data_IF_081485673088
#
_entry.id   IF_081485673088
#
_cell.length_a   1.000
_cell.length_b   1.000
_cell.length_c   1.000
_cell.angle_alpha   90.00
_cell.angle_beta   90.00
_cell.angle_gamma   90.00
#
_symmetry.space_group_name_H-M   'P 1'
#
loop_
_entity.id
_entity.type
_entity.pdbx_description
1 polymer ?
#
# COMPACT_ATOMS: atom_id res chain seq x y z
N UNK A 1 -1.39 -11.25 -29.47
CA UNK A 1 -2.08 -11.24 -27.66
C UNK A 1 -3.20 -10.99 -27.68
N UNK A 2 -3.94 -11.89 -26.88
CA UNK A 2 -5.64 -11.18 -26.67
C UNK A 2 -6.51 -10.87 -25.69
N UNK A 3 -6.69 -9.42 -25.54
CA UNK A 3 -6.73 -8.68 -24.66
C UNK A 3 -8.54 -9.56 -23.58
N UNK A 4 -8.21 -10.20 -22.53
CA UNK A 4 -9.31 -10.62 -21.53
C UNK A 4 -9.41 -9.80 -20.57
N UNK A 5 -9.24 -8.70 -20.50
CA UNK A 5 -9.45 -7.19 -19.74
C UNK A 5 -9.29 -6.15 -20.09
N UNK A 6 -10.16 -5.00 -20.79
CA UNK A 6 -10.29 -4.11 -20.77
C UNK A 6 -10.84 -2.61 -20.16
N UNK A 7 -10.08 -1.43 -19.51
CA UNK A 7 -10.84 -0.44 -19.02
C UNK A 7 -10.53 0.67 -19.77
N UNK A 8 -11.48 1.50 -20.16
CA UNK A 8 -11.34 2.78 -21.03
C UNK A 8 -11.49 3.60 -20.03
N UNK A 9 -11.20 4.70 -19.43
CA UNK A 9 -11.43 5.96 -19.00
C UNK A 9 -12.24 5.55 -17.62
N UNK A 10 -11.85 4.77 -16.68
CA UNK A 10 -12.55 4.04 -15.65
C UNK A 10 -12.22 4.82 -14.39
N UNK A 11 -13.66 5.79 -14.02
CA UNK A 11 -13.92 6.43 -13.04
C UNK A 11 -14.51 5.96 -11.75
N UNK A 12 -14.18 6.01 -10.62
CA UNK A 12 -15.21 5.71 -9.64
C UNK A 12 -15.11 6.66 -8.03
N UNK A 13 -16.22 7.26 -7.71
CA UNK A 13 -16.32 8.15 -5.95
C UNK A 13 -17.32 7.05 -5.39
N UNK A 14 -16.93 7.65 -4.13
CA UNK A 14 -17.83 7.03 -3.51
C UNK A 14 -18.53 8.72 -2.25
N UNK A 15 -19.88 7.89 -2.07
CA UNK A 15 -20.08 9.27 -1.16
C UNK A 15 -19.91 8.74 0.46
N UNK A 16 -19.43 9.69 0.84
CA UNK A 16 -18.94 10.35 2.45
C UNK A 16 -20.41 10.33 2.86
N UNK A 17 -20.38 10.36 4.64
CA UNK A 17 -21.13 10.60 4.93
C UNK A 17 -21.88 11.92 5.29
N UNK A 18 -21.54 12.85 5.01
CA UNK A 18 -22.14 14.11 4.57
C UNK A 18 -22.48 14.36 3.08
N UNK A 19 -22.45 13.54 2.60
CA UNK A 19 -23.26 13.18 1.01
C UNK A 19 -22.09 13.81 -0.04
N UNK A 20 -20.78 14.31 0.28
CA UNK A 20 -19.83 14.93 -0.39
C UNK A 20 -19.44 13.49 -1.45
N UNK A 21 -19.15 13.48 -3.03
CA UNK A 21 -18.53 12.22 -3.93
C UNK A 21 -17.37 12.63 -3.38
N UNK A 22 -16.29 11.53 -2.96
CA UNK A 22 -15.25 11.48 -3.25
C UNK A 22 -14.58 10.88 -4.12
N UNK A 23 -14.04 11.31 -5.94
CA UNK A 23 -13.31 9.84 -6.20
C UNK A 23 -12.36 9.59 -6.00
N UNK A 24 -12.57 8.50 -5.94
CA UNK A 24 -11.28 7.07 -5.61
C UNK A 24 -10.37 7.19 -6.94
N UNK A 25 -11.11 6.62 -8.31
CA UNK A 25 -10.41 6.50 -9.68
C UNK A 25 -10.61 7.67 -10.82
N UNK A 26 -9.79 7.83 -11.37
CA UNK A 26 -10.25 9.20 -12.13
C UNK A 26 -9.31 8.47 -13.43
N UNK A 27 -10.03 8.32 -14.86
CA UNK A 27 -9.48 8.24 -16.08
C UNK A 27 -8.45 6.87 -16.11
N UNK A 28 -8.75 6.29 -15.78
CA UNK A 28 -8.08 4.76 -15.45
C UNK A 28 -7.70 3.64 -16.44
N UNK A 29 -6.98 4.03 -17.97
CA UNK A 29 -6.52 3.31 -18.51
C UNK A 29 -5.67 2.14 -18.60
N UNK A 30 -6.44 0.47 -18.51
CA UNK A 30 -5.64 -0.21 -18.47
C UNK A 30 -5.84 -1.59 -19.20
N UNK A 31 -4.99 -2.53 -20.02
CA UNK A 31 -5.64 -3.77 -20.73
C UNK A 31 -4.58 -5.06 -19.69
N UNK A 32 -5.23 -6.20 -19.95
CA UNK A 32 -4.55 -7.35 -19.36
C UNK A 32 -4.87 -8.80 -20.47
N UNK A 33 -3.87 -8.65 -20.56
CA UNK A 33 -3.80 -9.80 -22.34
C UNK A 33 -3.38 -11.38 -21.56
N UNK A 34 -3.87 -11.92 -22.56
CA UNK A 34 -3.86 -13.84 -22.58
C UNK A 34 -1.79 -13.45 -22.38
N UNK A 35 -1.16 -14.32 -21.65
CA UNK A 35 -0.46 -14.78 -21.07
C UNK A 35 0.78 -14.01 -20.61
N UNK A 36 0.16 -12.99 -19.97
CA UNK A 36 0.54 -12.18 -18.76
C UNK A 36 0.75 -12.13 -17.29
N UNK A 37 1.58 -11.77 -16.66
CA UNK A 37 1.31 -11.33 -14.94
C UNK A 37 1.63 -9.86 -14.82
N UNK A 38 0.50 -8.88 -14.07
CA UNK A 38 0.56 -7.50 -14.31
C UNK A 38 0.59 -7.68 -12.94
N UNK A 39 1.46 -6.71 -12.23
CA UNK A 39 1.57 -6.37 -10.50
C UNK A 39 1.16 -4.83 -10.48
N UNK A 40 0.50 -4.86 -9.36
CA UNK A 40 -0.17 -2.89 -9.12
C UNK A 40 0.57 -2.65 -8.03
N UNK A 41 1.49 -2.04 -7.85
CA UNK A 41 2.31 -1.27 -7.02
C UNK A 41 1.40 0.40 -6.57
N UNK A 42 1.47 0.29 -5.50
CA UNK A 42 1.34 1.73 -5.10
C UNK A 42 0.72 1.96 -3.52
N UNK A 43 0.81 3.32 -2.70
CA UNK A 43 0.52 3.59 -1.80
C UNK A 43 -0.68 3.06 -1.35
N UNK A 44 -1.23 2.77 0.68
CA UNK A 44 -2.23 2.04 0.99
C UNK A 44 -3.29 3.07 0.51
N UNK A 45 -4.26 3.41 0.39
CA UNK A 45 -5.97 3.76 0.13
C UNK A 45 -5.51 4.65 -1.30
N UNK A 46 -4.19 4.11 -2.30
CA UNK A 46 -4.52 4.64 -3.41
C UNK A 46 -5.56 4.37 -4.63
N UNK A 47 -6.37 2.93 -3.86
CA UNK A 47 -7.61 2.76 -4.85
C UNK A 47 -7.66 1.10 -5.81
N UNK A 48 -6.38 0.54 -5.50
CA UNK A 48 -5.88 -0.92 -5.98
C UNK A 48 -7.17 -1.73 -5.92
N UNK A 49 -7.07 -1.91 -4.56
CA UNK A 49 -8.61 -2.88 -4.17
C UNK A 49 -10.04 -2.36 -4.60
N UNK A 50 -10.30 -1.17 -4.67
CA UNK A 50 -11.34 -0.63 -5.63
C UNK A 50 -11.04 -1.02 -7.07
N UNK A 51 -10.07 -1.04 -7.81
CA UNK A 51 -9.89 -1.24 -9.22
C UNK A 51 -9.94 -2.61 -9.36
N UNK A 52 -9.08 -3.25 -8.45
CA UNK A 52 -9.94 -5.51 -8.54
C UNK A 52 -11.21 -5.68 -8.30
N UNK A 53 -12.11 -4.81 -7.63
CA UNK A 53 -13.59 -5.24 -7.00
C UNK A 53 -14.35 -4.66 -8.59
N UNK A 54 -13.78 -3.56 -9.17
CA UNK A 54 -14.09 -2.93 -10.41
C UNK A 54 -14.10 -4.39 -11.72
N UNK A 55 -12.55 -5.16 -11.87
CA UNK A 55 -12.48 -5.98 -12.97
C UNK A 55 -13.19 -7.03 -12.37
N UNK A 56 -13.34 -7.42 -10.92
CA UNK A 56 -14.21 -8.60 -10.49
C UNK A 56 -15.72 -8.40 -10.90
N UNK A 57 -15.93 -7.26 -11.35
CA UNK A 57 -17.50 -6.85 -11.52
C UNK A 57 -18.32 -6.79 -10.04
N UNK A 58 -17.85 -6.96 -8.87
CA UNK A 58 -18.00 -7.03 -8.01
C UNK A 58 -19.07 -5.14 -7.65
N UNK A 59 -18.21 -4.43 -7.99
CA UNK A 59 -18.96 -2.96 -7.91
C UNK A 59 -18.82 -2.47 -9.27
N UNK A 60 -19.46 -1.38 -9.63
CA UNK A 60 -20.16 -0.56 -11.31
C UNK A 60 -19.16 0.45 -11.31
N UNK A 61 -18.62 0.81 -12.66
CA UNK A 61 -18.10 2.53 -12.51
C UNK A 61 -18.99 3.25 -12.62
N UNK A 62 -18.21 4.55 -12.52
CA UNK A 62 -19.17 5.70 -12.26
C UNK A 62 -19.06 6.96 -13.63
N UNK A 63 -17.57 6.63 -14.17
CA UNK A 63 -17.34 6.95 -15.81
C UNK A 63 -16.61 5.61 -16.00
N UNK A 64 -16.22 5.72 -17.75
CA UNK A 64 -15.57 4.16 -18.32
C UNK A 64 -16.26 3.55 -18.48
N UNK A 65 -15.58 2.52 -19.14
CA UNK A 65 -16.26 1.03 -19.44
C UNK A 65 -14.79 -0.06 -18.80
N UNK A 66 -15.93 -1.38 -18.48
CA UNK A 66 -14.66 -2.01 -18.78
C UNK A 66 -15.39 -3.87 -18.86
N UNK A 67 -14.31 -3.78 -19.84
CA UNK A 67 -14.45 -5.34 -20.44
C UNK A 67 -13.89 -6.63 -20.41
N UNK A 68 -14.53 -7.51 -20.54
CA UNK A 68 -14.28 -8.76 -20.37
C UNK A 68 -14.15 -9.78 -21.55
N UNK A 69 -13.05 -10.35 -22.72
CA UNK A 69 -13.32 -10.28 -24.14
C UNK A 69 -13.90 -9.81 -24.93
N UNK A 70 -13.76 -8.40 -24.89
CA UNK A 70 -14.80 -7.66 -25.63
C UNK A 70 -15.58 -7.14 -25.76
N UNK A 71 -16.09 -8.20 -25.02
CA UNK A 71 -17.85 -7.56 -23.84
C UNK A 71 -17.62 -6.88 -22.57
N UNK A 72 -18.77 -5.88 -22.51
CA UNK A 72 -19.19 -5.20 -21.37
C UNK A 72 -19.21 -5.98 -20.06
N UNK A 73 -18.96 -5.83 -19.23
CA UNK A 73 -18.47 -6.09 -17.97
C UNK A 73 -19.94 -5.79 -17.00
N UNK A 74 -21.06 -6.47 -16.55
CA UNK A 74 -21.99 -5.69 -15.64
C UNK A 74 -22.24 -6.51 -14.38
N UNK A 75 -21.22 -7.53 -14.48
CA UNK A 75 -21.28 -8.08 -12.57
C UNK A 75 -20.28 -8.97 -13.09
N UNK A 76 -20.12 -9.99 -11.75
CA UNK A 76 -19.18 -11.22 -11.86
C UNK A 76 -19.45 -12.03 -12.90
N UNK A 77 -17.99 -11.98 -13.65
CA UNK A 77 -18.32 -13.15 -14.66
C UNK A 77 -17.35 -14.33 -14.50
N UNK A 78 -17.83 -15.56 -14.70
CA UNK A 78 -17.49 -16.67 -14.29
C UNK A 78 -15.91 -16.96 -14.54
N UNK A 79 -15.85 -16.21 -15.22
CA UNK A 79 -13.96 -16.69 -15.82
C UNK A 79 -12.99 -15.64 -14.81
N UNK A 80 -13.49 -14.99 -14.22
CA UNK A 80 -12.68 -14.40 -13.43
C UNK A 80 -12.78 -14.82 -12.19
N UNK A 81 -11.26 -15.15 -11.51
CA UNK A 81 -11.74 -15.31 -10.02
C UNK A 81 -10.85 -14.48 -8.92
N UNK A 82 -11.21 -14.20 -7.60
CA UNK A 82 -9.86 -13.25 -6.76
C UNK A 82 -10.10 -13.79 -5.50
N UNK A 83 -8.68 -13.51 -5.16
CA UNK A 83 -8.07 -13.71 -3.76
C UNK A 83 -8.32 -11.80 -3.00
N UNK A 84 -8.98 -12.57 -1.88
CA UNK A 84 -9.17 -10.98 -1.14
C UNK A 84 -7.99 -11.05 -0.15
N UNK A 85 -7.84 -9.89 0.21
CA UNK A 85 -6.70 -9.17 1.29
C UNK A 85 -7.00 -9.68 2.55
N UNK A 86 -8.26 -9.51 3.02
CA UNK A 86 -9.33 -9.90 4.46
C UNK A 86 -9.33 -11.71 4.89
N UNK A 87 -9.46 -12.79 3.41
CA UNK A 87 -9.33 -14.25 3.36
C UNK A 87 -10.76 -14.08 3.32
N UNK A 88 -11.94 -13.51 3.21
CA UNK A 88 -13.05 -13.93 3.10
C UNK A 88 -13.80 -14.94 3.46
N UNK A 89 -13.25 -15.87 4.13
CA UNK A 89 -13.15 -17.02 4.94
C UNK A 89 -15.23 -17.50 5.58
N UNK A 90 -15.33 -18.38 5.34
CA UNK A 90 -16.93 -18.62 5.92
C UNK A 90 -16.77 -19.33 7.34
N UNK A 91 -16.70 -18.35 8.54
CA UNK A 91 -16.05 -18.48 9.78
C UNK A 91 -16.98 -20.18 10.33
N UNK A 92 -18.00 -20.57 9.52
CA UNK A 92 -18.73 -21.71 10.18
C UNK A 92 -18.73 -23.05 9.10
N UNK A 93 -17.81 -22.75 7.90
CA UNK A 93 -17.41 -23.98 6.73
C UNK A 93 -15.92 -24.18 7.07
N UNK A 94 -15.92 -25.57 7.08
CA UNK A 94 -14.52 -26.34 7.19
C UNK A 94 -13.86 -25.72 6.18
N UNK A 95 -12.44 -25.94 6.24
CA UNK A 95 -11.26 -25.84 4.96
C UNK A 95 -11.94 -26.01 3.53
N UNK A 96 -12.32 -27.75 3.48
CA UNK A 96 -13.09 -27.99 2.09
C UNK A 96 -14.35 -27.38 1.43
N UNK A 97 -14.93 -27.26 2.45
CA UNK A 97 -16.36 -26.55 2.29
C UNK A 97 -16.21 -24.73 1.81
N UNK A 98 -14.90 -24.74 2.17
CA UNK A 98 -14.62 -22.57 1.96
C UNK A 98 -14.03 -23.02 0.14
N UNK A 99 -13.53 -23.54 0.12
CA UNK A 99 -12.76 -24.11 -0.80
C UNK A 99 -14.50 -24.67 -2.22
N UNK A 100 -15.12 -25.36 -1.63
CA UNK A 100 -16.04 -25.70 -2.75
C UNK A 100 -16.95 -24.84 -2.95
N UNK A 101 -17.34 -23.63 -2.31
CA UNK A 101 -18.28 -22.97 -2.35
C UNK A 101 -18.22 -22.15 -3.85
N UNK A 102 -17.12 -21.98 -4.60
CA UNK A 102 -17.16 -21.78 -5.87
C UNK A 102 -17.92 -22.67 -7.04
N UNK A 103 -17.24 -23.74 -6.89
CA UNK A 103 -17.91 -25.08 -7.29
C UNK A 103 -19.49 -25.64 -6.80
N UNK A 104 -20.03 -25.22 -5.83
CA UNK A 104 -20.90 -25.33 -5.87
C UNK A 104 -22.13 -24.31 -5.99
N UNK A 105 -21.87 -23.49 -5.81
CA UNK A 105 -22.48 -22.00 -7.03
C UNK A 105 -22.58 -22.21 -8.69
N UNK A 106 -22.00 -23.12 -9.14
CA UNK A 106 -21.50 -23.22 -10.43
C UNK A 106 -22.48 -24.71 -10.57
N UNK A 107 -23.46 -25.72 -9.67
CA UNK A 107 -24.05 -26.68 -9.91
C UNK A 107 -22.90 -27.55 -10.30
N UNK A 108 -21.66 -28.19 -9.71
CA UNK A 108 -20.80 -28.81 -10.26
C UNK A 108 -21.35 -30.26 -8.90
N UNK A 109 -21.41 -31.44 -9.29
CA UNK A 109 -21.83 -32.72 -8.88
C UNK A 109 -20.68 -32.66 -7.25
N UNK A 110 -21.48 -33.27 -6.35
CA UNK A 110 -20.69 -33.57 -4.85
C UNK A 110 -19.46 -34.27 -4.99
N UNK A 111 -19.59 -35.33 -5.34
CA UNK A 111 -18.43 -35.94 -5.64
C UNK A 111 -16.99 -35.33 -6.26
N UNK A 112 -17.04 -34.27 -7.31
CA UNK A 112 -16.46 -33.51 -8.26
C UNK A 112 -15.85 -32.73 -7.51
N UNK A 113 -16.91 -31.82 -6.93
CA UNK A 113 -16.53 -30.76 -5.91
C UNK A 113 -15.19 -31.04 -5.05
N UNK A 114 -15.54 -32.23 -3.99
CA UNK A 114 -14.72 -33.02 -3.26
C UNK A 114 -13.20 -33.08 -3.73
N UNK A 115 -13.59 -33.81 -4.58
CA UNK A 115 -12.23 -34.18 -5.40
C UNK A 115 -11.19 -33.18 -5.98
N UNK A 116 -11.84 -31.83 -6.68
CA UNK A 116 -11.37 -30.76 -6.99
C UNK A 116 -10.91 -29.90 -6.04
N UNK A 117 -11.54 -29.91 -5.02
CA UNK A 117 -11.33 -29.21 -3.74
C UNK A 117 -10.04 -29.60 -2.96
N UNK A 118 -10.05 -30.89 -2.72
CA UNK A 118 -8.54 -31.74 -1.89
C UNK A 118 -7.74 -31.53 -2.94
N UNK A 119 -7.49 -31.75 -3.89
CA UNK A 119 -6.74 -31.12 -5.22
C UNK A 119 -5.81 -30.18 -4.59
N UNK A 120 -6.91 -28.79 -4.57
CA UNK A 120 -6.80 -27.35 -4.75
C UNK A 120 -6.22 -27.24 -3.24
N UNK A 121 -6.90 -28.45 -2.34
CA UNK A 121 -5.80 -28.07 -0.59
C UNK A 121 -4.68 -28.62 -0.65
N UNK A 122 -4.36 -29.86 -1.33
CA UNK A 122 -2.90 -30.06 -1.85
C UNK A 122 -2.22 -29.44 -1.78
N UNK A 123 -2.87 -28.50 -3.22
CA UNK A 123 -1.73 -27.76 -4.01
C UNK A 123 -1.02 -26.37 -3.15
N UNK A 124 -2.09 -26.13 -2.32
CA UNK A 124 -1.35 -25.18 -0.97
C UNK A 124 -0.94 -25.45 0.31
N UNK A 125 -0.33 -27.08 0.11
CA UNK A 125 -0.05 -27.33 1.36
C UNK A 125 -0.41 -27.52 2.56
N UNK A 126 -2.29 -27.76 2.53
CA UNK A 126 -2.99 -27.88 3.57
C UNK A 126 -3.56 -29.15 3.88
N UNK A 127 -3.14 -30.06 3.11
CA UNK A 127 -3.30 -31.87 2.88
C UNK A 127 -3.45 -32.04 4.84
N UNK A 128 -4.49 -32.72 4.79
CA UNK A 128 -4.85 -33.09 6.36
C UNK A 128 -5.83 -31.96 7.30
N UNK A 129 -6.04 -31.02 6.48
CA UNK A 129 -6.57 -29.58 7.11
C UNK A 129 -7.99 -29.30 6.63
N UNK A 130 -8.48 -30.27 5.91
CA UNK A 130 -9.66 -30.44 4.60
C UNK A 130 -11.04 -30.16 5.83
N UNK A 131 -10.94 -31.11 7.39
CA UNK A 131 -12.04 -30.95 8.08
C UNK A 131 -12.15 -29.61 9.45
N UNK A 132 -10.68 -28.78 9.50
CA UNK A 132 -10.94 -27.81 10.04
C UNK A 132 -11.04 -26.59 9.80
N UNK A 133 -11.92 -25.93 10.92
CA UNK A 133 -12.24 -24.46 10.66
C UNK A 133 -11.44 -23.53 10.69
N UNK A 134 -11.79 -21.94 10.31
CA UNK A 134 -10.97 -20.78 10.06
C UNK A 134 -10.65 -20.45 11.28
N UNK A 135 -10.91 -20.96 12.45
CA UNK A 135 -10.60 -20.29 13.44
C UNK A 135 -9.48 -21.35 14.14
N UNK A 136 -8.82 -22.11 13.64
CA UNK A 136 -8.32 -23.41 13.94
C UNK A 136 -6.90 -23.26 13.25
N UNK A 137 -7.12 -21.96 12.12
CA UNK A 137 -5.91 -22.01 11.32
C UNK A 137 -5.20 -20.64 12.03
N UNK A 138 -3.66 -20.78 11.47
CA UNK A 138 -3.21 -19.67 11.58
C UNK A 138 -3.67 -18.62 10.09
N UNK A 139 -2.74 -17.17 10.14
CA UNK A 139 -3.21 -16.51 9.39
C UNK A 139 -2.57 -16.44 8.13
N UNK A 140 -1.77 -17.14 8.05
CA UNK A 140 -1.18 -17.97 6.70
C UNK A 140 -1.81 -18.80 6.04
N UNK A 141 -2.22 -19.71 6.98
CA UNK A 141 -2.98 -21.27 6.50
C UNK A 141 -4.08 -20.66 5.90
N UNK A 142 -5.05 -19.22 6.75
CA UNK A 142 -6.15 -18.74 6.22
C UNK A 142 -6.28 -18.19 4.23
N UNK A 143 -5.29 -17.40 4.33
CA UNK A 143 -4.59 -16.84 3.42
C UNK A 143 -4.71 -17.82 2.03
N UNK A 144 -3.58 -18.86 2.55
CA UNK A 144 -3.84 -20.19 1.93
C UNK A 144 -5.53 -21.18 1.11
N UNK A 145 -6.01 -21.21 2.13
CA UNK A 145 -7.47 -21.44 1.79
C UNK A 145 -8.03 -20.56 0.45
N UNK A 146 -7.70 -18.94 0.95
CA UNK A 146 -8.55 -18.24 -0.06
C UNK A 146 -7.81 -18.56 -1.36
N UNK A 147 -6.76 -18.76 -1.20
CA UNK A 147 -6.12 -18.87 -3.01
C UNK A 147 -6.37 -20.04 -3.04
N UNK A 148 -6.52 -21.18 -2.65
CA UNK A 148 -7.20 -22.42 -3.34
C UNK A 148 -8.71 -22.21 -3.42
N UNK A 149 -9.38 -20.86 -2.68
CA UNK A 149 -11.05 -20.74 -3.30
C UNK A 149 -11.16 -20.50 -4.47
N UNK A 150 -10.20 -19.62 -4.64
CA UNK A 150 -9.99 -18.78 -5.94
C UNK A 150 -9.83 -19.71 -7.09
N UNK A 151 -8.20 -20.63 -6.95
CA UNK A 151 -7.88 -21.76 -8.18
C UNK A 151 -8.91 -22.81 -8.44
N UNK A 152 -9.73 -23.47 -7.64
CA UNK A 152 -10.46 -24.34 -7.29
C UNK A 152 -11.69 -24.03 -8.65
N UNK A 153 -12.18 -23.12 -9.12
CA UNK A 153 -12.75 -22.49 -10.12
C UNK A 153 -12.44 -22.60 -11.45
N UNK A 154 -11.25 -22.81 -11.48
CA UNK A 154 -10.09 -22.03 -12.65
C UNK A 154 -10.95 -21.54 -13.54
N UNK A 155 -10.43 -20.56 -12.87
CA UNK A 155 -10.37 -19.04 -13.90
C UNK A 155 -9.39 -18.40 -14.88
N UNK A 156 -10.17 -18.30 -15.60
CA UNK A 156 -9.05 -17.81 -16.96
C UNK A 156 -8.22 -16.15 -16.45
N UNK A 157 -9.19 -15.58 -15.81
CA UNK A 157 -8.49 -14.33 -14.92
C UNK A 157 -8.09 -14.52 -13.59
N UNK A 158 -6.98 -14.47 -12.98
CA UNK A 158 -7.11 -14.12 -11.56
C UNK A 158 -6.37 -12.87 -10.81
N UNK A 159 -7.31 -12.38 -9.74
CA UNK A 159 -6.99 -11.44 -9.11
C UNK A 159 -6.45 -11.75 -7.92
N UNK A 160 -5.67 -11.14 -7.36
CA UNK A 160 -4.76 -11.19 -6.37
C UNK A 160 -4.53 -10.02 -5.48
N UNK A 161 -5.36 -9.44 -4.20
CA UNK A 161 -5.47 -8.56 -3.51
C UNK A 161 -5.08 -8.97 -2.44
N UNK A 162 -3.24 -8.34 -2.09
CA UNK A 162 -2.40 -8.44 -1.28
C UNK A 162 -1.97 -10.00 -0.66
N UNK A 163 -2.01 -10.85 -1.32
CA UNK A 163 -2.40 -12.27 -1.90
C UNK A 163 -1.38 -12.79 -0.67
N UNK A 164 0.33 -12.47 -0.45
CA UNK A 164 0.58 -12.72 0.05
C UNK A 164 1.38 -12.10 1.27
N UNK A 165 0.82 -10.57 1.89
CA UNK A 165 1.07 -10.12 2.79
C UNK A 165 0.85 -10.52 4.08
N UNK A 166 0.27 -11.32 4.07
CA UNK A 166 -0.39 -12.27 5.44
C UNK A 166 0.64 -13.47 6.22
N UNK A 167 1.49 -14.08 4.90
CA UNK A 167 2.46 -14.61 5.22
C UNK A 167 3.49 -14.10 6.27
N UNK A 168 4.35 -15.76 6.51
CA UNK A 168 5.85 -15.21 7.20
C UNK A 168 6.58 -15.41 5.47
N UNK A 169 7.80 -14.73 5.81
CA UNK A 169 8.51 -14.34 4.19
C UNK A 169 8.91 -15.76 3.62
N UNK A 170 9.24 -16.89 4.35
CA UNK A 170 9.57 -18.67 3.88
C UNK A 170 8.25 -19.04 3.04
N UNK A 171 7.00 -19.05 3.89
CA UNK A 171 5.83 -19.17 2.92
C UNK A 171 5.35 -18.82 2.41
N UNK A 172 5.57 -17.26 1.78
CA UNK A 172 4.87 -16.29 0.81
C UNK A 172 5.87 -16.71 -0.14
N UNK A 173 7.42 -16.82 0.38
CA UNK A 173 8.18 -17.25 -1.23
C UNK A 173 8.18 -18.39 -1.93
N UNK A 174 7.78 -19.54 -1.33
CA UNK A 174 6.97 -21.01 -1.17
C UNK A 174 6.34 -20.99 -2.08
N UNK A 175 5.07 -20.51 -1.55
CA UNK A 175 3.65 -20.17 -2.25
C UNK A 175 3.74 -19.46 -3.38
N UNK A 176 4.17 -18.06 -4.03
CA UNK A 176 4.77 -17.72 -5.15
C UNK A 176 5.36 -18.86 -5.82
N UNK A 177 6.52 -19.18 -5.41
CA UNK A 177 7.39 -20.18 -6.81
C UNK A 177 6.39 -21.62 -6.81
N UNK A 178 5.61 -21.51 -5.96
CA UNK A 178 4.53 -22.65 -6.57
C UNK A 178 3.60 -22.67 -7.63
N UNK A 179 3.27 -21.20 -7.31
CA UNK A 179 2.05 -20.66 -8.11
C UNK A 179 3.08 -20.05 -9.67
N UNK A 180 4.04 -19.81 -9.60
CA UNK A 180 4.84 -19.41 -10.48
C UNK A 180 5.07 -20.64 -11.46
N UNK A 181 5.01 -21.53 -10.91
CA UNK A 181 5.68 -22.96 -11.43
C UNK A 181 4.34 -23.72 -12.76
N UNK A 182 3.39 -23.42 -11.35
CA UNK A 182 2.04 -24.23 -12.33
C UNK A 182 1.80 -22.58 -13.66
N UNK A 183 1.81 -21.98 -13.57
CA UNK A 183 1.64 -20.80 -14.48
C UNK A 183 2.90 -21.13 -15.71
N UNK A 184 4.03 -21.31 -15.23
CA UNK A 184 5.05 -21.86 -16.59
C UNK A 184 4.76 -23.18 -17.19
N UNK A 185 4.32 -23.79 -16.39
CA UNK A 185 4.03 -25.28 -16.84
C UNK A 185 2.84 -25.44 -17.79
N UNK A 186 2.33 -24.14 -17.17
CA UNK A 186 0.91 -24.74 -18.33
C UNK A 186 -0.54 -25.74 -17.52
N UNK A 187 -0.03 -25.69 -16.77
CA UNK A 187 -0.80 -26.59 -15.66
C UNK A 187 -2.50 -26.08 -14.83
N UNK A 188 -2.28 -24.57 -15.17
CA UNK A 188 -3.38 -23.65 -14.65
C UNK A 188 -4.19 -23.58 -16.06
N UNK A 189 -5.07 -23.18 -15.79
CA UNK A 189 -6.26 -22.69 -16.74
C UNK A 189 -6.40 -21.12 -16.71
N UNK A 190 -5.72 -20.37 -15.75
CA UNK A 190 -5.17 -19.24 -15.54
C UNK A 190 -4.55 -18.76 -16.77
N UNK A 191 -5.42 -17.93 -17.61
CA UNK A 191 -4.38 -17.35 -18.62
C UNK A 191 -3.72 -15.97 -18.76
N UNK A 192 -4.75 -14.73 -16.94
CA UNK A 192 -3.48 -13.79 -16.98
C UNK A 192 -3.69 -13.74 -15.42
N UNK A 193 -2.91 -12.85 -14.92
CA UNK A 193 -3.09 -12.47 -13.38
C UNK A 193 -2.53 -11.10 -13.23
N UNK A 194 -3.52 -10.51 -12.38
CA UNK A 194 -3.15 -8.99 -11.97
C UNK A 194 -3.01 -9.20 -9.96
N UNK A 195 -2.08 -8.56 -9.75
CA UNK A 195 -1.42 -8.67 -8.58
C UNK A 195 -1.41 -7.56 -8.26
N UNK A 196 -2.53 -7.14 -6.80
CA UNK A 196 -1.79 -5.91 -6.22
C UNK A 196 -0.66 -7.09 -5.16
N UNK A 197 -0.04 -5.59 -4.97
CA UNK A 197 1.34 -6.01 -3.76
C UNK A 197 1.80 -4.47 -3.07
N UNK A 198 1.81 -4.31 -2.34
CA UNK A 198 3.00 -3.27 -1.74
C UNK A 198 4.28 -3.71 -1.47
N UNK A 199 5.02 -4.70 -1.98
CA UNK A 199 6.01 -5.45 -1.62
C UNK A 199 6.80 -5.21 -3.16
N UNK A 200 7.81 -4.25 -3.47
CA UNK A 200 8.11 -4.24 -4.98
C UNK A 200 9.42 -5.22 -5.05
N UNK A 201 9.63 -6.60 -4.70
CA UNK A 201 10.74 -7.27 -5.42
C UNK A 201 9.62 -8.43 -6.16
N UNK A 202 8.67 -8.60 -4.71
CA UNK A 202 7.65 -9.59 -5.35
C UNK A 202 6.99 -9.20 -6.44
N UNK A 203 6.90 -7.95 -7.15
CA UNK A 203 6.31 -7.42 -7.98
C UNK A 203 6.86 -7.93 -9.37
N UNK A 204 8.09 -7.45 -9.32
CA UNK A 204 9.61 -7.52 -9.77
C UNK A 204 9.57 -9.31 -10.52
N UNK A 205 9.53 -9.74 -8.80
CA UNK A 205 9.88 -11.09 -9.34
C UNK A 205 8.84 -12.28 -10.32
N UNK A 206 7.68 -11.52 -10.07
CA UNK A 206 5.95 -12.19 -10.59
C UNK A 206 5.99 -11.37 -12.24
N UNK A 207 5.92 -10.44 -12.09
CA UNK A 207 5.18 -9.62 -13.42
C UNK A 207 6.08 -9.53 -14.40
N UNK A 208 5.17 -9.69 -15.43
CA UNK A 208 5.88 -9.08 -17.40
C UNK A 208 6.05 -7.36 -17.37
N UNK A 209 5.22 -7.22 -16.44
CA UNK A 209 4.46 -5.57 -16.65
C UNK A 209 4.09 -4.82 -14.92
N UNK A 210 5.23 -3.83 -14.42
CA UNK A 210 4.54 -3.34 -13.18
C UNK A 210 3.98 -2.16 -13.65
N UNK A 211 2.95 -1.76 -12.54
CA UNK A 211 2.11 -0.47 -12.83
C UNK A 211 2.12 0.31 -11.43
N UNK A 212 2.60 1.26 -11.73
CA UNK A 212 2.53 1.95 -10.43
C UNK A 212 1.54 3.15 -10.60
N UNK A 213 0.96 3.38 -9.27
CA UNK A 213 -0.17 3.35 -9.33
C UNK A 213 -0.14 4.74 -8.35
N UNK A 214 -0.77 5.83 -8.78
CA UNK A 214 -0.83 7.50 -7.78
C UNK A 214 -2.07 7.40 -6.93
N UNK A 215 -2.25 8.23 -5.96
CA UNK A 215 -3.44 8.29 -5.16
C UNK A 215 -4.15 9.89 -5.62
N UNK A 216 -5.03 9.96 -4.84
CA UNK A 216 -5.71 11.49 -5.13
C UNK A 216 -6.10 11.91 -6.33
N UNK A 217 -6.68 11.82 -7.63
CA UNK A 217 -7.34 9.78 -7.70
C UNK A 217 -6.79 9.16 -7.53
N UNK A 218 -7.12 7.77 -7.69
CA UNK A 218 -5.90 6.39 -8.11
C UNK A 218 -6.13 6.92 -9.77
N UNK A 219 -4.63 6.52 -10.54
CA UNK A 219 -4.83 6.60 -11.53
C UNK A 219 -3.28 5.40 -11.91
N UNK A 220 -3.27 5.21 -12.98
CA UNK A 220 -2.16 4.71 -13.99
C UNK A 220 -1.08 5.48 -13.50
N UNK A 221 0.00 5.58 -12.84
CA UNK A 221 1.12 6.86 -13.11
C UNK A 221 2.14 6.32 -14.28
N UNK A 222 2.60 5.41 -14.01
CA UNK A 222 3.94 4.21 -14.83
C UNK A 222 3.44 3.27 -15.06
N UNK A 223 4.11 2.58 -15.95
CA UNK A 223 4.24 1.55 -16.29
C UNK A 223 5.87 0.64 -16.73
N UNK A 224 6.26 -0.21 -16.26
CA UNK A 224 7.46 -0.64 -16.82
C UNK A 224 7.60 -1.91 -17.15
N UNK A 225 7.95 -2.48 -18.03
CA UNK A 225 8.21 -3.91 -18.84
C UNK A 225 9.01 -4.77 -17.82
N UNK A 226 9.01 -5.51 -17.11
CA UNK A 226 9.87 -6.56 -16.74
C UNK A 226 10.13 -7.82 -18.10
N UNK A 227 11.65 -7.50 -18.85
CA UNK A 227 11.75 -7.85 -20.08
C UNK A 227 12.57 -9.21 -19.91
N UNK A 228 13.24 -9.97 -18.17
CA UNK A 228 14.14 -10.67 -17.55
C UNK A 228 13.09 -11.91 -17.75
N UNK A 229 13.34 -13.00 -17.98
CA UNK A 229 12.51 -14.61 -17.99
C UNK A 229 12.77 -15.14 -16.56
N UNK A 230 11.26 -15.95 -16.61
CA UNK A 230 11.16 -16.71 -15.22
C UNK A 230 11.98 -18.01 -15.33
N UNK A 231 12.01 -18.84 -13.86
CA UNK A 231 12.71 -18.20 -12.72
C UNK A 231 13.77 -16.89 -12.54
N UNK A 232 13.02 -15.88 -11.85
CA UNK A 232 13.83 -14.89 -11.30
C UNK A 232 14.52 -14.84 -10.74
N UNK A 233 16.23 -14.55 -10.15
CA UNK A 233 17.25 -14.93 -8.98
C UNK A 233 17.39 -13.27 -8.76
N UNK A 234 16.24 -12.84 -7.28
CA UNK A 234 16.42 -11.51 -6.68
C UNK A 234 17.86 -11.15 -6.38
N UNK A 235 18.60 -11.90 -6.58
CA UNK A 235 20.15 -11.76 -6.08
C UNK A 235 21.27 -11.03 -7.10
N UNK A 236 20.24 -11.37 -8.33
CA UNK A 236 20.89 -10.94 -10.31
C UNK A 236 20.97 -9.24 -10.21
N UNK A 237 21.72 -8.71 -10.54
CA UNK A 237 22.51 -7.48 -10.65
C UNK A 237 21.35 -7.43 -11.86
N UNK A 238 20.57 -7.55 -12.60
CA UNK A 238 19.29 -7.13 -13.83
C UNK A 238 18.18 -7.21 -12.22
N UNK A 239 17.65 -8.13 -11.77
CA UNK A 239 16.30 -7.76 -10.50
C UNK A 239 17.00 -6.91 -10.32
N UNK A 240 17.70 -6.86 -9.90
CA UNK A 240 18.17 -5.39 -8.48
C UNK A 240 18.31 -3.87 -9.00
N UNK A 241 18.64 -3.79 -10.63
CA UNK A 241 18.30 -2.65 -11.04
C UNK A 241 16.68 -2.54 -11.44
N UNK A 242 16.15 -3.78 -11.56
CA UNK A 242 14.85 -3.38 -12.05
C UNK A 242 13.78 -3.00 -10.71
N UNK A 243 14.47 -3.52 -9.25
CA UNK A 243 13.83 -2.97 -8.23
C UNK A 243 13.95 -1.95 -7.94
N UNK A 244 15.49 -1.30 -8.25
CA UNK A 244 15.59 0.16 -8.12
C UNK A 244 15.05 1.49 -8.64
N UNK A 245 14.73 0.93 -9.96
CA UNK A 245 13.40 1.50 -11.13
C UNK A 245 12.38 1.99 -10.56
N UNK A 246 11.89 0.67 -9.85
CA UNK A 246 10.40 0.63 -9.39
C UNK A 246 10.61 1.83 -8.26
N UNK A 247 11.86 1.84 -7.20
CA UNK A 247 11.83 2.80 -6.25
C UNK A 247 11.55 4.12 -6.86
N UNK A 248 13.28 4.09 -7.64
CA UNK A 248 13.20 5.57 -7.81
C UNK A 248 11.60 6.07 -8.73
N UNK A 249 10.69 5.55 -9.66
CA UNK A 249 9.44 5.84 -9.99
C UNK A 249 8.32 6.09 -8.81
N UNK A 250 8.41 5.01 -7.74
CA UNK A 250 7.38 5.05 -6.75
C UNK A 250 7.86 6.35 -5.41
N UNK A 251 9.21 6.45 -6.00
CA UNK A 251 9.49 7.59 -4.95
C UNK A 251 9.23 9.54 -6.00
N UNK A 252 9.32 9.22 -7.16
CA UNK A 252 9.33 10.27 -7.80
C UNK A 252 8.09 11.25 -7.52
N UNK A 253 8.53 12.28 -7.08
CA UNK A 253 6.73 13.13 -6.91
C UNK A 253 6.75 13.14 -7.94
N UNK A 254 4.93 13.47 -7.94
CA UNK A 254 4.41 13.99 -8.70
C UNK A 254 4.62 14.77 -9.48
N UNK A 255 4.66 14.61 -11.19
CA UNK A 255 5.02 15.83 -12.06
C UNK A 255 3.79 17.29 -12.30
N UNK A 256 3.69 17.91 -10.93
CA UNK A 256 3.01 18.88 -11.34
C UNK A 256 3.34 20.61 -12.20
N UNK A 257 2.36 20.68 -13.63
CA UNK A 257 2.65 21.10 -14.68
C UNK A 257 3.29 22.64 -14.03
N UNK A 258 4.86 22.79 -14.45
CA UNK A 258 4.68 24.48 -14.00
C UNK A 258 6.49 24.69 -13.12
N UNK A 259 6.74 23.49 -12.59
CA UNK A 259 7.96 23.40 -11.51
C UNK A 259 9.06 22.62 -12.14
N UNK A 260 10.66 23.08 -11.91
CA UNK A 260 11.48 22.67 -11.74
C UNK A 260 11.92 21.28 -11.21
N UNK A 261 12.26 20.45 -11.61
CA UNK A 261 12.96 19.13 -11.03
C UNK A 261 14.02 19.39 -9.80
N UNK A 262 13.07 19.67 -8.58
CA UNK A 262 14.29 19.53 -7.41
C UNK A 262 13.92 19.97 -6.17
N UNK A 263 13.07 20.58 -6.30
CA UNK A 263 12.44 22.10 -4.97
C UNK A 263 11.04 20.56 -3.99
N UNK A 264 11.52 20.37 -3.09
CA UNK A 264 10.54 19.72 -2.12
C UNK A 264 9.23 20.53 -2.41
N UNK A 265 7.74 19.82 -2.24
CA UNK A 265 6.39 19.91 -2.41
C UNK A 265 6.08 20.60 -1.14
N UNK A 266 5.92 21.93 -1.40
CA UNK A 266 5.04 22.76 -0.28
C UNK A 266 3.50 21.43 -0.23
N UNK A 267 3.57 21.33 1.27
CA UNK A 267 2.20 21.00 1.38
C UNK A 267 1.31 21.93 1.40
N UNK A 268 -0.32 21.60 1.06
CA UNK A 268 -0.99 22.48 1.76
C UNK A 268 -1.81 22.05 3.05
N UNK A 269 -2.62 23.04 3.51
CA UNK A 269 -3.23 22.87 5.20
C UNK A 269 -3.71 21.43 5.17
N UNK A 270 -4.24 20.70 4.24
CA UNK A 270 -4.89 19.33 4.40
C UNK A 270 -4.30 18.55 3.47
N UNK A 271 -2.74 18.68 3.40
CA UNK A 271 -2.58 17.35 2.16
C UNK A 271 -1.94 16.32 3.67
N UNK A 272 -2.24 15.15 2.94
CA UNK A 272 -1.85 13.66 3.68
C UNK A 272 -0.44 14.30 4.04
N UNK A 273 -0.20 13.18 5.16
CA UNK A 273 1.42 13.60 5.89
C UNK A 273 1.79 12.06 5.86
N UNK A 274 3.03 11.57 5.38
CA UNK A 274 3.14 10.28 5.43
C UNK A 274 2.91 9.49 7.54
N UNK A 275 2.50 8.62 7.62
CA UNK A 275 2.24 7.61 8.90
C UNK A 275 4.04 7.32 8.92
N UNK A 276 4.45 7.75 10.08
CA UNK A 276 5.60 7.85 10.20
C UNK A 276 5.86 8.02 11.43
N UNK A 277 6.20 6.60 12.26
CA UNK A 277 6.75 6.80 13.63
C UNK A 277 7.93 7.63 13.74
N UNK A 278 8.25 8.13 14.66
CA UNK A 278 9.91 8.74 15.35
C UNK A 278 10.11 8.12 15.66
N UNK A 279 10.56 7.22 16.34
CA UNK A 279 11.24 6.20 16.76
C UNK A 279 11.74 5.38 15.94
N UNK A 280 11.26 5.24 14.78
CA UNK A 280 11.66 4.93 12.90
C UNK A 280 12.03 5.24 12.89
N UNK A 281 11.75 6.29 12.43
CA UNK A 281 12.70 7.88 12.25
C UNK A 281 13.91 8.10 12.26
N UNK A 282 14.00 8.30 13.75
CA UNK A 282 15.69 8.47 14.54
C UNK A 282 16.24 7.24 14.37
N UNK A 283 15.98 5.84 14.25
CA UNK A 283 16.56 4.85 14.01
C UNK A 283 16.91 4.84 12.70
N UNK A 284 16.28 4.63 11.60
CA UNK A 284 16.79 5.28 10.20
C UNK A 284 17.95 6.30 10.04
N UNK A 285 17.52 7.28 10.74
CA UNK A 285 19.08 8.07 10.80
C UNK A 285 19.87 7.94 11.18
N UNK A 286 20.07 7.45 12.19
CA UNK A 286 20.99 7.11 13.03
C UNK A 286 21.68 6.12 12.21
N UNK A 287 21.16 5.04 11.74
CA UNK A 287 21.57 4.10 10.72
C UNK A 287 22.34 4.63 9.59
N UNK A 288 21.88 5.76 9.04
CA UNK A 288 22.34 6.55 7.96
C UNK A 288 23.77 7.14 7.79
N UNK A 289 23.86 7.56 9.41
CA UNK A 289 25.48 7.99 9.97
C UNK A 289 25.74 6.95 10.16
N UNK A 290 25.89 5.72 10.44
CA UNK A 290 26.94 4.83 10.57
C UNK A 290 27.69 4.54 9.83
N UNK A 291 28.90 3.90 10.06
CA UNK A 291 30.06 3.46 9.30
C UNK A 291 29.68 2.97 8.02
N UNK A 292 28.74 1.72 8.11
CA UNK A 292 28.04 0.65 7.69
C UNK A 292 27.39 1.74 5.85
N UNK A 293 26.58 3.01 6.26
CA UNK A 293 26.13 3.50 4.89
C UNK A 293 26.91 4.74 4.74
N UNK A 294 27.09 5.39 5.59
CA UNK A 294 27.97 6.92 5.37
C UNK A 294 27.39 8.00 5.42
N UNK A 295 26.32 7.81 5.49
CA UNK A 295 25.42 8.63 4.35
C UNK A 295 24.29 8.69 3.65
N UNK A 296 24.21 7.75 2.82
CA UNK A 296 23.47 7.27 1.94
C UNK A 296 23.66 5.73 1.88
N UNK A 297 22.50 5.13 1.95
CA UNK A 297 21.70 4.34 1.56
C UNK A 297 20.70 3.94 0.73
N UNK A 298 20.62 2.66 -0.28
CA UNK A 298 20.23 2.27 -0.83
C UNK A 298 18.39 2.17 -0.33
N UNK A 299 17.54 2.41 -0.87
CA UNK A 299 16.38 2.28 -0.07
C UNK A 299 15.78 0.18 0.18
N UNK A 300 16.30 -0.50 -1.33
CA UNK A 300 16.24 -2.61 -0.92
C UNK A 300 17.10 -2.66 -0.07
N UNK A 301 18.16 -2.10 0.54
CA UNK A 301 19.03 -2.30 1.64
C UNK A 301 18.71 -2.02 2.82
N UNK A 302 18.36 -0.64 2.82
CA UNK A 302 17.73 -0.14 4.61
C UNK A 302 16.38 -1.35 4.75
N UNK A 303 15.94 -1.44 3.62
CA UNK A 303 14.52 -2.29 3.96
C UNK A 303 15.02 -3.93 4.35
N UNK A 304 16.29 -4.51 3.95
CA UNK A 304 16.70 -5.75 4.67
C UNK A 304 17.55 -5.92 6.04
N UNK A 305 18.25 -4.17 6.21
CA UNK A 305 18.90 -4.34 7.54
C UNK A 305 18.15 -3.71 8.39
N UNK A 306 16.56 -3.17 8.08
CA UNK A 306 15.53 -2.83 8.99
C UNK A 306 14.88 -3.72 9.22
N UNK A 307 14.62 -4.74 8.38
CA UNK A 307 13.73 -5.83 8.82
C UNK A 307 12.25 -5.10 7.90
N UNK A 308 12.34 -4.23 7.91
CA UNK A 308 11.10 -3.27 7.34
C UNK A 308 10.22 -3.57 6.29
N UNK A 309 9.33 -3.78 6.00
CA UNK A 309 8.46 -3.52 4.64
C UNK A 309 8.51 -2.64 3.95
N UNK A 310 8.18 -2.63 2.25
CA UNK A 310 8.15 -1.13 1.58
C UNK A 310 7.28 -0.30 1.81
N UNK A 311 5.82 -1.22 2.54
CA UNK A 311 5.16 -0.04 2.95
C UNK A 311 5.43 0.51 4.24
N UNK A 312 6.46 -0.42 5.14
CA UNK A 312 6.74 0.92 6.26
C UNK A 312 7.77 1.81 5.97
N UNK A 313 8.80 1.55 5.47
CA UNK A 313 10.02 2.04 4.98
C UNK A 313 9.63 3.50 4.27
N UNK A 314 8.77 3.57 3.09
CA UNK A 314 8.66 4.20 2.34
C UNK A 314 7.62 5.88 2.95
N UNK A 315 6.51 5.61 3.93
CA UNK A 315 6.72 6.38 4.25
C UNK A 315 7.20 7.19 5.51
N UNK A 316 8.75 6.52 5.96
CA UNK A 316 9.47 7.21 7.02
C UNK A 316 10.10 8.06 6.22
N UNK A 317 11.16 7.26 5.14
CA UNK A 317 11.74 8.04 4.21
C UNK A 317 10.85 9.19 3.66
N UNK A 318 9.75 9.03 3.21
CA UNK A 318 9.22 10.39 2.63
C UNK A 318 9.02 11.50 3.80
N UNK A 319 9.00 11.00 5.21
CA UNK A 319 8.76 11.91 6.27
C UNK A 319 9.86 12.66 6.43
N UNK A 320 11.15 11.61 6.49
CA UNK A 320 12.25 12.56 6.68
C UNK A 320 12.92 13.22 5.63
N UNK A 321 12.18 13.21 4.11
CA UNK A 321 12.88 14.14 3.43
C UNK A 321 11.85 15.05 3.57
N UNK A 322 10.58 15.52 3.64
CA UNK A 322 9.73 16.31 3.81
C UNK A 322 9.89 17.40 5.30
N UNK A 323 10.91 16.54 6.27
CA UNK A 323 10.73 17.23 7.54
C UNK A 323 12.62 17.88 6.83
N UNK A 324 13.28 17.80 5.64
CA UNK A 324 14.88 18.32 5.35
C UNK A 324 15.72 17.56 6.21
N UNK A 325 15.38 16.40 6.86
CA UNK A 325 16.45 15.74 7.30
C UNK A 325 17.14 14.55 7.06
N UNK A 326 16.58 13.91 5.57
CA UNK A 326 17.46 13.30 4.34
C UNK A 326 16.48 13.84 3.30
N UNK A 327 17.30 13.74 1.95
CA UNK A 327 16.79 13.65 1.30
C UNK A 327 16.75 12.15 -0.29
N UNK A 328 15.59 11.95 -0.60
CA UNK A 328 14.97 11.18 -1.23
C UNK A 328 15.39 11.40 -2.39
N UNK A 329 16.27 10.63 -3.30
CA UNK A 329 16.69 10.57 -4.43
C UNK A 329 16.88 9.14 -5.41
N UNK A 330 16.34 8.82 -6.29
CA UNK A 330 17.08 7.79 -7.29
C UNK A 330 16.57 6.59 -6.72
N UNK A 331 15.92 6.32 -5.47
CA UNK A 331 16.08 5.20 -5.16
C UNK A 331 16.62 5.15 -3.84
N UNK A 332 17.34 6.03 -3.24
CA UNK A 332 18.33 6.30 -2.24
C UNK A 332 17.91 7.29 -1.20
N UNK A 333 17.80 7.01 0.06
CA UNK A 333 17.96 7.76 1.10
C UNK A 333 19.35 8.35 1.41
N UNK A 334 19.87 9.99 1.05
CA UNK A 334 20.96 10.51 1.59
C UNK A 334 20.62 11.49 3.06
N UNK A 335 21.08 11.39 3.42
CA UNK A 335 21.40 12.72 5.00
C UNK A 335 21.42 13.45 4.71
N UNK A 336 20.67 14.45 5.06
CA UNK A 336 21.16 16.06 4.95
C UNK A 336 22.34 16.59 5.93
N UNK A 337 22.72 17.65 5.71
CA UNK A 337 23.37 18.23 6.95
C UNK A 337 22.98 18.55 8.06
N UNK A 338 21.33 18.84 7.76
CA UNK A 338 20.99 19.15 9.31
C UNK A 338 20.45 17.65 9.76
N UNK A 339 20.19 16.80 8.83
CA UNK A 339 19.86 15.60 9.46
C UNK A 339 20.87 14.64 10.43
N UNK A 340 22.19 15.47 9.80
CA UNK A 340 23.38 14.89 10.54
C UNK A 340 23.48 15.42 11.82
N UNK A 341 23.27 16.75 11.86
CA UNK A 341 23.39 17.76 13.02
C UNK A 341 22.36 17.24 14.00
N UNK A 342 20.94 16.66 13.96
CA UNK A 342 20.50 16.05 14.15
C UNK A 342 20.29 14.26 15.27
N UNK A 343 20.95 14.07 14.63
CA UNK A 343 21.59 12.82 14.76
C UNK A 343 22.79 12.58 16.14
N UNK A 344 23.88 13.56 15.63
CA UNK A 344 24.67 13.81 16.80
C UNK A 344 24.22 15.01 17.83
N UNK A 345 23.35 15.48 17.46
CA UNK A 345 22.58 16.48 18.63
C UNK A 345 22.06 16.26 20.03
N UNK A 346 22.22 16.90 21.12
CA UNK A 346 21.44 16.38 22.49
C UNK A 346 20.27 16.67 22.40
N UNK A 347 19.76 15.67 22.95
CA UNK A 347 18.10 15.83 23.02
C UNK A 347 17.21 17.38 22.81
N UNK A 348 17.74 18.05 23.51
CA UNK A 348 17.02 19.73 23.09
C UNK A 348 17.12 20.05 22.11
N UNK A 349 18.31 19.92 21.22
CA UNK A 349 18.48 20.11 19.77
C UNK A 349 18.20 19.50 18.49
N UNK A 350 18.26 17.61 19.15
CA UNK A 350 17.03 17.39 18.39
C UNK A 350 15.74 17.94 18.17
N UNK A 351 15.43 17.66 19.62
CA UNK A 351 13.64 18.38 19.63
C UNK A 351 13.28 19.82 18.84
N UNK A 352 14.49 20.96 19.06
CA UNK A 352 14.43 22.05 18.56
C UNK A 352 14.46 22.88 17.24
N UNK A 353 15.45 21.29 16.56
CA UNK A 353 15.41 21.26 15.06
C UNK A 353 13.97 20.75 14.21
N UNK A 354 13.67 19.60 15.36
CA UNK A 354 12.68 18.99 14.23
C UNK A 354 11.35 19.64 14.73
N UNK A 355 11.24 20.27 15.83
CA UNK A 355 9.99 21.73 15.70
C UNK A 355 10.32 22.56 14.73
N UNK A 356 11.55 23.44 14.59
CA UNK A 356 11.30 24.22 13.64
C UNK A 356 11.40 23.92 12.28
N UNK A 357 11.75 22.30 11.82
CA UNK A 357 11.63 22.05 10.31
C UNK A 357 9.74 21.55 10.19
N UNK A 358 9.40 20.93 11.20
CA UNK A 358 7.96 20.77 11.29
C UNK A 358 7.04 21.83 10.98
N UNK A 359 7.29 23.14 11.82
CA UNK A 359 6.91 24.34 11.55
C UNK A 359 6.96 24.77 10.22
N UNK A 360 8.26 24.62 9.48
CA UNK A 360 8.46 25.52 8.26
C UNK A 360 7.87 24.14 6.85
N UNK A 361 7.73 23.32 7.25
CA UNK A 361 7.59 22.48 5.75
C UNK A 361 6.04 21.53 6.61
N UNK A 362 5.35 21.82 7.15
CA UNK A 362 4.01 21.25 7.75
C UNK A 362 3.11 22.33 8.08
N UNK A 363 2.32 22.52 7.14
CA UNK A 363 1.40 23.85 7.45
C UNK A 363 0.47 23.63 8.46
N UNK A 364 -0.10 22.00 8.51
CA UNK A 364 -1.37 22.03 9.36
C UNK A 364 -1.16 22.05 10.73
N UNK A 365 0.63 22.33 10.98
CA UNK A 365 0.87 21.82 12.20
C UNK A 365 1.63 23.68 13.03
N UNK A 366 2.09 24.40 11.70
CA UNK A 366 2.13 26.20 11.41
C UNK A 366 0.81 26.39 12.20
N UNK A 367 -0.40 25.89 11.60
CA UNK A 367 -1.92 26.20 11.81
C UNK A 367 -2.07 26.09 12.86
N UNK A 368 -1.94 24.60 13.49
CA UNK A 368 -2.68 24.04 15.02
C UNK A 368 -1.71 25.21 15.94
N UNK A 369 -0.51 25.26 15.98
CA UNK A 369 0.40 26.83 16.58
C UNK A 369 0.21 27.93 16.61
N UNK A 370 -0.10 28.35 15.59
CA UNK A 370 -0.82 29.76 15.66
C UNK A 370 -2.21 29.96 15.81
N UNK A 371 -3.03 28.78 15.55
CA UNK A 371 -4.43 29.07 16.34
C UNK A 371 -4.56 28.95 17.86
N UNK A 372 -3.58 27.94 18.29
CA UNK A 372 -3.21 28.27 19.74
C UNK A 372 -2.51 29.15 20.42
N UNK A 373 -1.81 30.05 19.48
CA UNK A 373 -1.39 31.35 20.48
C UNK A 373 -2.42 32.98 20.24
N UNK A 374 -3.03 32.31 19.39
CA UNK A 374 -4.11 33.10 19.40
C UNK A 374 -5.40 33.18 20.70
N UNK A 375 -5.53 31.79 20.65
CA UNK A 375 -6.77 31.75 22.22
C UNK A 375 -5.86 32.39 23.34
N UNK A 376 -6.61 33.11 24.07
CA UNK A 376 -6.41 33.25 25.52
C UNK A 376 -6.12 32.38 26.05
N UNK A 377 -6.14 31.02 26.22
CA UNK A 377 -6.15 30.14 26.96
C UNK A 377 -4.80 29.38 26.63
N UNK A 378 -4.58 29.71 25.56
CA UNK A 378 -3.38 28.99 25.00
C UNK A 378 -3.80 27.20 24.32
N UNK A 379 -4.96 26.75 24.72
CA UNK A 379 -5.38 25.15 24.29
C UNK A 379 -6.66 25.47 23.53
N UNK A 380 -6.97 24.47 22.74
CA UNK A 380 -8.24 24.19 21.73
C UNK A 380 -8.26 22.50 22.15
N UNK A 381 -9.60 22.54 21.48
CA UNK A 381 -10.03 20.92 21.07
C UNK A 381 -9.02 20.94 19.83
N UNK A 382 -9.22 19.40 19.11
CA UNK A 382 -8.91 18.91 18.33
C UNK A 382 -10.08 18.92 17.21
N UNK A 383 -11.20 18.96 17.66
CA UNK A 383 -12.37 19.29 17.09
C UNK A 383 -12.45 20.42 15.67
N UNK A 384 -12.58 21.74 15.99
CA UNK A 384 -11.67 22.45 14.91
C UNK A 384 -10.94 22.07 13.62
N UNK A 385 -9.85 21.42 13.99
CA UNK A 385 -8.34 20.86 13.27
C UNK A 385 -9.64 19.61 12.51
N UNK A 386 -10.04 18.87 12.90
CA UNK A 386 -10.63 17.52 12.29
C UNK A 386 -12.02 18.30 11.27
N UNK A 387 -12.66 19.01 11.31
CA UNK A 387 -13.76 19.34 10.90
C UNK A 387 -13.40 20.10 9.62
N UNK A 388 -11.85 20.87 9.50
CA UNK A 388 -11.13 21.50 8.43
C UNK A 388 -10.47 20.81 7.28
N UNK A 389 -10.15 19.75 8.45
CA UNK A 389 -9.06 18.47 7.45
C UNK A 389 -10.26 16.94 6.68
N UNK A 390 -11.56 17.36 7.18
CA UNK A 390 -12.85 16.57 6.68
C UNK A 390 -13.38 17.42 5.56
N UNK A 391 -12.85 18.75 5.38
CA UNK A 391 -13.53 19.51 3.78
C UNK A 391 -12.60 18.52 2.76
N UNK A 392 -11.56 18.05 3.16
CA UNK A 392 -10.72 17.65 2.21
C UNK A 392 -10.51 16.05 2.66
N UNK A 393 -10.47 15.70 3.40
CA UNK A 393 -10.31 14.26 3.72
C UNK A 393 -11.42 13.19 4.16
N UNK A 394 -11.59 11.85 4.02
CA UNK A 394 -12.36 10.89 5.08
C UNK A 394 -11.68 11.40 6.40
N UNK A 395 -12.90 10.77 6.66
CA UNK A 395 -13.17 10.92 8.40
C UNK A 395 -11.39 10.13 9.31
N UNK A 396 -11.77 8.87 8.95
CA UNK A 396 -10.79 8.19 9.17
C UNK A 396 -9.10 8.72 8.66
N UNK A 397 -9.18 9.52 7.36
CA UNK A 397 -7.56 10.22 7.14
C UNK A 397 -7.71 11.56 7.57
N UNK A 398 -8.73 11.81 8.16
CA UNK A 398 -8.95 13.14 8.97
C UNK A 398 -8.22 13.00 10.41
N UNK A 399 -8.49 12.32 10.71
CA UNK A 399 -7.79 11.23 12.34
C UNK A 399 -6.50 11.19 12.00
N UNK A 400 -6.38 9.89 11.18
CA UNK A 400 -4.70 10.15 10.92
C UNK A 400 -3.55 10.84 10.30
N UNK A 401 -3.98 11.93 9.76
CA UNK A 401 -3.35 13.07 9.41
C UNK A 401 -3.33 13.86 10.64
N UNK A 402 -4.14 14.47 11.71
CA UNK A 402 -4.28 15.00 12.80
C UNK A 402 -3.56 14.35 13.57
N UNK A 403 -3.66 13.31 13.88
CA UNK A 403 -2.63 12.09 15.23
C UNK A 403 -1.29 12.41 14.80
N UNK A 404 -1.10 12.19 13.27
CA UNK A 404 0.84 12.31 12.89
C UNK A 404 1.11 13.42 13.18
N UNK A 405 0.39 14.39 13.01
CA UNK A 405 0.70 16.04 13.47
C UNK A 405 0.48 16.37 14.75
N UNK A 406 0.20 16.17 15.18
CA UNK A 406 -0.01 15.87 16.89
C UNK A 406 0.88 15.33 17.26
N UNK A 407 1.73 14.30 17.23
CA UNK A 407 2.68 13.13 17.46
C UNK A 407 4.03 14.14 17.27
N UNK A 408 3.90 14.51 16.17
CA UNK A 408 5.34 15.19 15.25
C UNK A 408 5.49 16.12 16.24
N UNK A 409 4.58 16.69 16.59
CA UNK A 409 4.23 18.33 17.16
C UNK A 409 4.64 18.63 18.72
N UNK A 410 4.66 16.88 19.40
CA UNK A 410 4.72 17.05 21.06
C UNK A 410 6.33 16.50 20.68
N UNK A 411 6.79 15.88 20.21
CA UNK A 411 8.16 15.36 19.62
C UNK A 411 9.09 16.36 19.71
N UNK A 412 8.48 17.37 18.57
CA UNK A 412 9.38 18.75 18.40
C UNK A 412 9.01 20.17 19.26
N UNK A 413 8.24 19.61 20.38
CA UNK A 413 8.18 20.70 21.16
C UNK A 413 7.30 22.15 20.79
N UNK A 414 6.39 21.68 19.84
CA UNK A 414 5.34 22.59 19.15
C UNK A 414 4.26 23.51 20.13
N UNK A 415 3.69 22.31 20.41
CA UNK A 415 2.26 21.97 21.38
C UNK A 415 2.61 20.84 21.82
N UNK A 416 1.80 20.82 22.84
CA UNK A 416 1.28 19.17 23.55
C UNK A 416 0.03 18.63 23.54
N UNK A 417 -0.29 17.37 23.82
CA UNK A 417 -1.51 17.02 23.56
C UNK A 417 -2.16 15.74 25.17
N UNK A 418 -3.13 16.60 25.18
CA UNK A 418 -3.59 15.92 26.05
C UNK A 418 -4.89 15.05 25.89
N UNK A 419 -4.62 13.30 26.11
CA UNK A 419 -5.12 12.46 25.65
C UNK A 419 -6.45 11.96 26.59
N UNK A 420 -6.30 12.99 27.67
CA UNK A 420 -8.08 12.48 28.24
C UNK A 420 -9.15 13.48 27.89
N UNK A 421 -8.64 14.87 27.38
CA UNK A 421 -9.44 16.12 27.09
C UNK A 421 -9.70 16.31 26.05
N UNK A 422 -8.95 15.71 25.06
CA UNK A 422 -8.87 16.20 24.00
C UNK A 422 -7.97 17.80 23.46
N UNK A 423 -7.42 17.90 24.32
CA UNK A 423 -6.66 19.28 24.62
C UNK A 423 -5.57 18.93 23.70
N UNK A 424 -5.46 20.76 23.15
CA UNK A 424 -3.98 20.63 22.08
C UNK A 424 -4.07 21.99 22.85
N UNK A 425 -2.77 21.97 23.32
CA UNK A 425 -2.00 23.50 24.14
C UNK A 425 -0.34 23.67 23.80
N UNK A 426 -0.41 24.92 24.22
CA UNK A 426 1.41 25.11 24.36
C UNK A 426 2.16 24.63 25.75
N UNK A 427 3.32 24.38 25.27
CA UNK A 427 3.89 24.17 26.15
C UNK A 427 4.17 24.96 27.75
N UNK A 428 4.03 24.51 28.76
CA UNK A 428 4.13 25.32 29.67
C UNK A 428 5.37 26.26 30.20
N UNK A 429 6.56 25.89 28.90
CA UNK A 429 7.35 26.80 29.62
C UNK A 429 7.05 28.19 28.64
N UNK A 430 5.89 28.17 27.34
CA UNK A 430 5.92 29.67 26.60
C UNK A 430 4.64 30.25 27.40
N UNK A 431 4.13 29.91 28.07
CA UNK A 431 2.83 30.27 28.49
C UNK A 431 3.17 31.58 30.17
N UNK A 432 4.22 32.14 30.01
CA UNK A 432 4.83 33.11 31.08
C UNK A 432 4.16 34.16 30.13
N UNK A 433 3.56 35.71 30.84
CA UNK A 433 3.47 36.81 30.17
C UNK A 433 4.70 37.58 29.61
#
# INVERSE_FOLDING_TARGET
MHTLIELTGVGKSFRSADGTARPVLEGVDFRLDEGEIVALLGQSGSGKSTLLRIIAGLIGVDAGEVRYRDQPLHGPARGIGMVFQSFALFPWLTVQQNVELGLEARGVAPAERARRAEAAIDLIGLAGFEGALPRELSGGMRQRVGIARALVIEPEVLLMDEAFSALDVLTGERLREDILELWGGGSMPTKAMLVVSHNIEEAVLMADRVLIFASDPGRVRHQLAVALPRPRDPDSPEVRLLIDEVYALMTAGAPRPGRPAGEPARLHLADRLPEADIGRMDGLLELLVDDLFGGRADLPQLAEETELTDAELLPLAQALSLLGLARLADGDLHITPLGRSYVEGSHTLRQGLFGRQLLAQVPLAAHIRHSLEQEPSGALKEEPFLRLLRDTLSADEAERVLQTAIEWGRHGAVFEYDYHTGLIHLPENETAP
#
